data_IF_173487587508
#
_entry.id   IF_173487587508
#
_cell.length_a   1.000
_cell.length_b   1.000
_cell.length_c   1.000
_cell.angle_alpha   90.00
_cell.angle_beta   90.00
_cell.angle_gamma   90.00
#
_symmetry.space_group_name_H-M   'P 1'
#
loop_
_entity.id
_entity.type
_entity.pdbx_description
1 polymer ?
#
# COMPACT_ATOMS: atom_id res chain seq x y z
N UNK A 1 24.81 25.04 -14.19
CA UNK A 1 25.56 24.06 -13.05
C UNK A 1 25.07 23.16 -12.51
N UNK A 2 25.24 22.08 -11.90
CA UNK A 2 24.66 21.29 -11.34
C UNK A 2 24.47 21.60 -9.58
N UNK A 3 23.20 21.50 -9.14
CA UNK A 3 23.02 22.04 -8.25
C UNK A 3 24.17 21.72 -7.12
N UNK A 4 24.59 22.19 -5.95
CA UNK A 4 25.59 21.65 -5.04
C UNK A 4 24.27 20.74 -3.90
N UNK A 5 24.76 19.89 -4.05
CA UNK A 5 23.76 18.96 -2.97
C UNK A 5 24.30 19.38 -1.60
N UNK A 6 22.87 19.01 -0.68
CA UNK A 6 23.12 19.13 0.52
C UNK A 6 23.79 17.74 1.28
N UNK A 7 24.80 18.40 2.58
CA UNK A 7 25.40 17.59 3.60
C UNK A 7 24.10 16.55 4.17
N UNK A 8 22.93 16.99 4.08
CA UNK A 8 21.62 15.96 4.70
C UNK A 8 21.31 15.39 3.37
N UNK A 9 21.21 15.53 2.56
CA UNK A 9 20.80 14.82 1.13
C UNK A 9 21.91 13.77 1.00
N UNK A 10 23.00 13.69 0.98
CA UNK A 10 24.10 12.92 0.72
C UNK A 10 24.16 11.83 1.42
N UNK A 11 24.19 12.10 3.23
CA UNK A 11 23.77 11.35 3.89
C UNK A 11 22.44 10.31 3.78
N UNK A 12 21.42 10.96 3.50
CA UNK A 12 20.45 10.20 2.89
C UNK A 12 20.78 9.72 1.88
N UNK A 13 21.41 9.52 0.84
CA UNK A 13 21.81 8.72 -0.12
C UNK A 13 22.84 7.76 0.32
N UNK A 14 23.93 8.51 1.07
CA UNK A 14 24.16 6.69 2.00
C UNK A 14 23.49 5.68 2.67
N UNK A 15 22.43 5.94 2.94
CA UNK A 15 21.26 5.03 3.91
C UNK A 15 20.36 4.54 2.66
N UNK A 16 19.91 5.32 2.02
CA UNK A 16 18.81 4.71 0.84
C UNK A 16 18.81 4.25 -0.44
N UNK A 17 20.37 4.74 -0.46
CA UNK A 17 20.47 4.33 -2.18
C UNK A 17 21.58 3.43 -1.95
N UNK A 18 21.43 2.47 -2.41
CA UNK A 18 22.52 1.13 -2.39
C UNK A 18 23.71 1.44 -3.60
N UNK A 19 23.69 1.44 -4.44
CA UNK A 19 24.70 2.09 -5.82
C UNK A 19 25.88 3.32 -4.97
N UNK A 20 24.93 4.38 -4.84
CA UNK A 20 25.62 5.38 -3.97
C UNK A 20 26.63 4.64 -2.95
N UNK A 21 25.96 4.12 -2.17
CA UNK A 21 26.78 3.67 -0.57
C UNK A 21 27.37 2.90 -1.14
N UNK A 22 27.76 1.61 -1.87
CA UNK A 22 28.68 0.72 -2.30
C UNK A 22 29.70 1.59 -3.24
N UNK A 23 29.64 2.55 -4.26
CA UNK A 23 30.42 3.33 -4.27
C UNK A 23 31.75 4.08 -3.64
N UNK A 24 30.67 4.96 -2.46
CA UNK A 24 31.09 5.71 -1.07
C UNK A 24 32.41 4.73 -0.45
N UNK A 25 31.35 3.08 -0.32
CA UNK A 25 32.53 2.51 0.72
C UNK A 25 33.46 2.01 -0.01
N UNK A 26 33.28 1.50 -1.42
CA UNK A 26 34.73 0.98 -2.08
C UNK A 26 35.63 2.21 -2.00
N UNK A 27 35.70 3.33 -2.84
CA UNK A 27 36.64 4.29 -3.36
C UNK A 27 36.17 5.97 -2.11
N UNK A 28 35.58 5.67 -1.53
CA UNK A 28 35.95 7.16 -0.38
C UNK A 28 34.88 8.19 -0.80
N UNK A 29 35.03 9.08 -0.32
CA UNK A 29 34.35 10.24 -0.66
C UNK A 29 34.43 11.30 -1.77
N UNK A 30 35.80 10.86 -2.46
CA UNK A 30 35.62 11.51 -3.39
C UNK A 30 35.92 10.78 -4.71
N UNK A 31 35.50 9.71 -4.35
CA UNK A 31 34.50 8.83 -6.14
C UNK A 31 32.89 9.33 -6.01
N UNK A 32 32.11 9.63 -5.08
CA UNK A 32 30.91 10.12 -5.10
C UNK A 32 30.89 10.87 -6.74
N UNK A 33 29.53 10.42 -6.83
CA UNK A 33 29.14 11.34 -8.23
C UNK A 33 28.91 12.66 -7.59
N UNK A 34 28.62 12.84 -6.90
CA UNK A 34 27.99 14.21 -6.15
C UNK A 34 29.01 15.91 -5.91
N UNK A 35 28.34 16.75 -6.62
CA UNK A 35 29.55 17.91 -6.24
C UNK A 35 29.49 18.64 -4.89
N UNK A 36 29.76 17.80 -4.44
CA UNK A 36 30.53 18.30 -2.53
C UNK A 36 31.78 18.72 -2.69
N UNK A 37 31.30 20.06 -1.87
CA UNK A 37 32.56 20.77 -1.03
C UNK A 37 33.93 20.50 -0.44
N UNK A 38 34.95 20.97 -0.08
CA UNK A 38 36.06 20.63 0.95
C UNK A 38 35.47 20.22 1.97
N UNK A 39 34.24 20.94 2.38
CA UNK A 39 33.99 20.50 3.75
C UNK A 39 32.86 19.44 3.80
N UNK A 40 31.87 19.56 2.64
CA UNK A 40 31.36 18.34 2.78
C UNK A 40 32.37 17.11 2.97
N UNK A 41 32.79 16.85 2.02
CA UNK A 41 33.49 15.59 1.98
C UNK A 41 34.95 15.70 3.05
N UNK A 42 35.19 16.34 3.64
CA UNK A 42 35.96 16.13 5.65
C UNK A 42 34.98 15.85 6.49
N UNK A 43 33.56 16.20 6.00
CA UNK A 43 32.88 15.43 7.22
C UNK A 43 31.96 14.14 6.85
N UNK A 44 32.35 13.79 5.46
CA UNK A 44 31.84 12.27 4.92
C UNK A 44 33.08 11.51 5.42
N UNK A 45 34.36 11.98 5.16
CA UNK A 45 35.08 10.85 5.45
C UNK A 45 35.40 10.61 7.18
N UNK A 46 34.70 11.56 7.63
CA UNK A 46 34.18 10.95 9.40
C UNK A 46 33.43 9.57 9.52
N UNK A 47 32.28 9.49 8.33
CA UNK A 47 31.35 8.61 8.70
C UNK A 47 32.39 7.20 8.53
N UNK A 48 31.73 6.32 10.14
CA UNK A 48 32.01 4.76 10.30
C UNK A 48 31.38 3.94 9.00
N UNK A 49 32.37 3.60 8.41
CA UNK A 49 31.71 2.50 7.32
C UNK A 49 31.06 1.12 7.51
N UNK A 50 31.68 0.28 8.92
CA UNK A 50 30.96 -0.27 9.45
C UNK A 50 29.56 -0.49 10.20
N UNK A 51 29.73 0.81 11.03
CA UNK A 51 28.20 1.07 11.40
C UNK A 51 27.10 1.97 10.34
N UNK A 52 27.45 2.30 9.36
CA UNK A 52 26.78 2.60 7.85
C UNK A 52 26.48 1.21 7.44
N UNK A 53 27.05 0.67 7.33
CA UNK A 53 26.46 -0.75 7.18
C UNK A 53 25.82 -1.98 7.74
N UNK A 54 26.10 -1.84 9.22
CA UNK A 54 24.39 -2.22 9.88
C UNK A 54 23.50 -1.41 9.95
N UNK A 55 23.56 -0.26 10.16
CA UNK A 55 22.52 0.46 10.49
C UNK A 55 21.68 0.12 9.04
N UNK A 56 22.03 0.30 8.01
CA UNK A 56 21.24 0.18 6.46
C UNK A 56 21.03 -1.57 6.49
N UNK A 57 21.83 -2.25 6.76
CA UNK A 57 21.55 -3.80 6.98
C UNK A 57 20.13 -3.77 7.58
N UNK A 58 19.82 -2.83 8.75
CA UNK A 58 18.85 -2.98 10.55
C UNK A 58 17.57 -2.48 9.72
N UNK A 59 17.77 -1.17 8.63
CA UNK A 59 16.71 -1.00 8.32
C UNK A 59 16.03 -2.01 6.94
N UNK A 60 16.88 -2.31 6.27
CA UNK A 60 16.51 -3.21 5.67
C UNK A 60 15.53 -4.73 5.81
N UNK A 61 16.20 -5.06 7.17
CA UNK A 61 15.19 -5.78 7.72
C UNK A 61 14.23 -5.43 8.70
N UNK A 62 14.31 -4.14 9.18
CA UNK A 62 13.00 -3.63 9.72
C UNK A 62 11.76 -3.40 8.59
N UNK A 63 12.04 -3.14 7.08
CA UNK A 63 11.36 -2.61 6.26
C UNK A 63 10.56 -4.13 5.93
N UNK A 64 11.60 -5.22 5.58
CA UNK A 64 11.19 -6.39 4.70
C UNK A 64 10.15 -7.06 6.05
N UNK A 65 10.70 -7.15 7.82
CA UNK A 65 10.61 -8.16 8.66
C UNK A 65 9.13 -7.74 9.76
N UNK A 66 9.40 -6.21 9.75
CA UNK A 66 8.58 -5.30 10.71
C UNK A 66 9.72 -5.83 12.33
N UNK A 67 9.05 -4.94 12.66
CA UNK A 67 9.68 -4.60 14.48
C UNK A 67 10.25 -6.20 14.66
N UNK A 68 10.81 -5.98 16.35
CA UNK A 68 11.53 -7.33 16.81
C UNK A 68 10.25 -8.43 17.27
N UNK A 69 9.16 -8.08 17.40
CA UNK A 69 7.68 -8.75 17.55
C UNK A 69 7.08 -9.15 16.54
N UNK A 70 7.86 -9.73 15.50
CA UNK A 70 7.53 -9.91 14.30
C UNK A 70 6.23 -9.28 13.49
N UNK A 71 5.83 -8.47 14.09
CA UNK A 71 4.32 -7.33 13.46
C UNK A 71 5.03 -6.60 12.46
N UNK A 72 4.51 -6.86 11.40
CA UNK A 72 4.04 -5.42 10.60
C UNK A 72 5.25 -5.94 9.30
N UNK A 73 6.00 -5.24 8.26
CA UNK A 73 6.78 -5.14 7.15
C UNK A 73 6.18 -5.69 6.43
N UNK A 74 7.01 -5.48 5.46
CA UNK A 74 6.50 -6.01 4.00
C UNK A 74 6.20 -7.70 3.79
N UNK A 75 6.70 -8.75 4.16
CA UNK A 75 6.71 -9.99 4.50
C UNK A 75 5.01 -10.39 4.88
N UNK A 76 4.91 -9.58 6.02
CA UNK A 76 3.37 -9.85 6.53
C UNK A 76 2.39 -9.24 5.72
N UNK A 77 2.48 -7.86 4.98
CA UNK A 77 1.59 -7.41 4.09
C UNK A 77 1.83 -7.75 2.69
N UNK A 78 2.59 -8.60 2.08
CA UNK A 78 2.61 -8.86 1.16
C UNK A 78 3.18 -10.21 0.97
N UNK A 79 2.52 -11.14 1.37
CA UNK A 79 3.95 -12.60 1.31
C UNK A 79 3.81 -12.92 -0.05
N UNK A 80 2.79 -13.18 -0.41
CA UNK A 80 2.39 -14.11 -1.72
C UNK A 80 3.16 -12.92 -3.02
N UNK A 81 2.86 -11.81 -3.11
CA UNK A 81 3.48 -11.05 -3.81
C UNK A 81 5.35 -10.94 -3.99
N UNK A 82 5.75 -10.94 -2.61
CA UNK A 82 7.29 -11.22 -2.86
C UNK A 82 7.55 -12.66 -3.25
N UNK A 83 7.07 -13.36 -2.45
CA UNK A 83 7.16 -14.82 -3.19
C UNK A 83 7.09 -15.40 -4.77
N UNK A 84 5.90 -14.45 -5.44
CA UNK A 84 5.90 -14.55 -6.43
C UNK A 84 7.08 -13.85 -7.36
N UNK A 85 6.94 -12.56 -7.29
CA UNK A 85 8.39 -11.80 -7.34
C UNK A 85 9.68 -12.44 -7.16
N UNK A 86 10.00 -13.42 -6.37
CA UNK A 86 11.17 -14.17 -6.17
C UNK A 86 10.91 -15.40 -7.04
N UNK A 87 9.98 -15.75 -7.57
CA UNK A 87 10.05 -16.67 -8.39
C UNK A 87 10.55 -16.56 -10.16
N UNK A 88 9.88 -15.06 -9.98
CA UNK A 88 10.85 -14.25 -11.31
C UNK A 88 11.95 -13.90 -11.13
N UNK A 89 12.95 -13.99 -10.10
CA UNK A 89 14.40 -13.45 -9.80
C UNK A 89 14.51 -12.51 -9.43
N UNK A 90 13.92 -12.09 -8.90
CA UNK A 90 13.82 -10.81 -8.14
C UNK A 90 13.80 -10.95 -6.45
N UNK A 91 15.64 -11.17 -6.31
CA UNK A 91 15.73 -11.26 -4.83
C UNK A 91 15.52 -10.00 -3.95
N UNK A 92 15.01 -10.70 -2.98
CA UNK A 92 14.34 -9.25 -1.59
C UNK A 92 15.50 -7.89 -1.46
N UNK A 93 16.52 -8.51 -1.42
CA UNK A 93 17.46 -7.30 -1.02
C UNK A 93 17.69 -6.22 -2.39
N UNK A 94 17.51 -6.99 -3.77
CA UNK A 94 18.24 -5.88 -4.42
C UNK A 94 16.17 -5.18 -4.30
N UNK A 95 15.39 -5.77 -4.29
CA UNK A 95 13.77 -5.56 -4.18
C UNK A 95 14.23 -3.98 -3.00
N UNK A 96 13.99 -4.49 -2.02
CA UNK A 96 14.64 -3.87 -0.75
C UNK A 96 14.89 -2.53 -1.17
N UNK A 97 16.35 -2.58 -1.37
CA UNK A 97 17.25 -1.22 -2.19
C UNK A 97 16.87 -0.69 -3.27
N UNK A 98 15.59 -0.83 -3.81
CA UNK A 98 15.52 -0.38 -5.74
C UNK A 98 13.80 0.27 -4.49
N UNK A 99 13.80 -0.20 -3.71
CA UNK A 99 12.04 0.38 -2.81
C UNK A 99 12.71 1.62 -1.69
N UNK A 100 13.72 1.46 -1.31
CA UNK A 100 14.60 2.24 -0.11
C UNK A 100 14.76 3.49 -1.12
N UNK A 101 15.07 3.42 -2.38
CA UNK A 101 15.70 4.46 -3.41
C UNK A 101 14.72 5.19 -4.36
N UNK A 102 13.27 4.45 -4.05
CA UNK A 102 12.35 5.12 -4.68
C UNK A 102 11.59 6.19 -3.98
N UNK A 103 10.95 7.45 -4.72
CA UNK A 103 10.05 8.16 -4.70
C UNK A 103 8.98 7.94 -4.03
N UNK A 104 8.77 6.61 -3.68
CA UNK A 104 7.35 6.17 -3.50
C UNK A 104 8.00 6.00 -1.82
N UNK A 105 8.66 5.53 -1.58
CA UNK A 105 9.41 5.58 -0.18
C UNK A 105 9.55 6.75 0.71
N UNK A 106 9.60 7.97 0.11
CA UNK A 106 9.62 9.45 0.78
C UNK A 106 8.76 9.76 0.88
N UNK A 107 7.63 9.49 0.31
CA UNK A 107 6.69 10.05 1.33
C UNK A 107 6.01 8.66 2.54
N UNK A 108 6.58 7.65 3.06
CA UNK A 108 6.66 7.10 4.07
C UNK A 108 6.73 7.19 5.73
N UNK A 109 6.04 7.79 6.50
CA UNK A 109 5.90 8.30 7.65
C UNK A 109 5.03 6.98 8.71
N UNK A 110 5.92 6.93 9.61
CA UNK A 110 5.92 5.97 10.81
C UNK A 110 5.57 6.72 12.13
N UNK A 111 5.55 8.78 12.28
CA UNK A 111 5.63 9.51 13.22
C UNK A 111 4.49 9.77 14.05
N UNK A 112 3.66 9.73 14.55
CA UNK A 112 2.16 10.39 15.12
C UNK A 112 2.41 11.71 15.44
N UNK A 113 3.77 12.32 15.59
CA UNK A 113 3.31 13.94 15.53
C UNK A 113 4.43 14.87 14.97
N UNK A 114 4.35 14.14 13.21
CA UNK A 114 4.69 14.75 11.74
C UNK A 114 3.57 14.98 11.03
N UNK A 115 3.72 15.71 10.01
CA UNK A 115 2.75 15.69 8.56
C UNK A 115 2.72 14.34 8.38
N UNK A 116 1.27 13.77 8.30
CA UNK A 116 0.68 12.79 7.63
C UNK A 116 1.38 12.25 6.38
N UNK A 117 2.12 10.98 6.38
CA UNK A 117 2.66 10.44 5.21
C UNK A 117 1.40 9.48 4.79
N UNK A 118 2.01 8.29 3.98
CA UNK A 118 1.54 6.75 3.23
C UNK A 118 2.20 6.40 4.68
N UNK A 119 1.11 4.81 4.76
CA UNK A 119 1.85 3.24 5.14
C UNK A 119 2.68 2.76 4.26
N UNK A 120 3.75 1.93 4.82
CA UNK A 120 4.52 1.29 4.45
C UNK A 120 4.23 0.84 2.94
N UNK A 121 3.63 0.15 3.20
CA UNK A 121 2.43 -0.75 2.52
C UNK A 121 2.06 -0.57 1.47
N UNK A 122 1.29 1.26 1.52
CA UNK A 122 0.78 2.01 0.35
C UNK A 122 1.93 2.37 -0.41
N UNK A 123 3.16 2.87 0.19
CA UNK A 123 4.53 3.44 -0.43
C UNK A 123 4.97 2.05 -1.28
N UNK A 124 4.74 0.55 -1.19
CA UNK A 124 5.42 -0.31 -1.48
C UNK A 124 4.43 -0.80 -2.84
N UNK A 125 3.16 -0.62 -2.58
CA UNK A 125 2.19 -0.83 -3.59
C UNK A 125 2.34 0.04 -4.98
N UNK A 126 2.61 1.70 -4.52
CA UNK A 126 3.10 2.51 -5.30
C UNK A 126 4.18 2.21 -6.04
N UNK A 127 4.99 1.83 -5.66
CA UNK A 127 6.37 1.65 -6.00
C UNK A 127 6.78 0.38 -6.84
N UNK A 128 5.74 -1.09 -6.61
CA UNK A 128 5.15 -1.70 -7.39
C UNK A 128 4.36 -1.32 -8.67
N UNK A 129 3.99 -1.08 -8.46
CA UNK A 129 2.54 -0.53 -9.69
C UNK A 129 3.10 0.28 -10.62
N UNK A 130 3.68 1.57 -10.18
CA UNK A 130 4.57 2.81 -10.75
C UNK A 130 5.67 2.85 -11.18
N UNK A 131 6.43 2.07 -10.60
CA UNK A 131 7.63 1.95 -10.46
C UNK A 131 8.56 1.02 -11.88
N UNK A 132 9.83 0.36 -11.35
CA UNK A 132 10.10 -0.26 -12.88
C UNK A 132 10.11 -1.95 -13.16
N UNK A 133 8.88 -2.00 -12.72
CA UNK A 133 8.46 -3.35 -12.10
C UNK A 133 7.49 -3.42 -13.57
N UNK A 134 7.27 -3.97 -14.33
CA UNK A 134 6.35 -4.24 -15.59
C UNK A 134 5.56 -5.53 -14.61
N UNK A 135 4.28 -5.46 -13.81
CA UNK A 135 3.66 -6.16 -13.48
C UNK A 135 2.27 -6.37 -14.20
N UNK A 136 2.74 -7.83 -14.43
CA UNK A 136 1.40 -7.85 -15.03
C UNK A 136 -0.10 -8.07 -14.54
N UNK A 137 -0.95 -8.46 -15.17
CA UNK A 137 -2.12 -8.67 -14.16
C UNK A 137 -2.82 -9.42 -13.33
N UNK A 138 -1.53 -10.29 -13.03
CA UNK A 138 -2.04 -11.06 -12.39
C UNK A 138 -1.02 -10.92 -10.86
N UNK A 139 0.19 -10.08 -10.99
CA UNK A 139 0.93 -9.77 -9.79
C UNK A 139 0.43 -8.51 -9.45
N UNK A 140 -0.48 -7.62 -10.29
CA UNK A 140 -1.02 -6.31 -9.57
C UNK A 140 -2.55 -6.58 -9.12
N UNK A 141 -3.06 -7.70 -9.19
CA UNK A 141 -4.26 -8.35 -9.08
C UNK A 141 -3.72 -8.72 -7.34
N UNK A 142 -2.81 -9.42 -7.31
CA UNK A 142 -1.92 -10.28 -5.84
C UNK A 142 -1.67 -8.97 -4.89
N UNK A 143 -1.21 -8.16 -5.71
CA UNK A 143 -0.78 -6.83 -5.09
C UNK A 143 -1.69 -6.33 -4.23
N UNK A 144 -2.94 -5.27 -4.92
CA UNK A 144 -3.76 -5.23 -4.53
C UNK A 144 -4.95 -5.80 -3.86
N UNK A 145 -4.44 -7.18 -3.48
CA UNK A 145 -5.62 -7.86 -2.82
C UNK A 145 -5.08 -7.88 -1.45
N UNK A 146 -3.19 -8.16 -1.27
CA UNK A 146 -2.58 -7.66 -0.41
C UNK A 146 -2.44 -6.35 0.31
N UNK A 147 -2.47 -5.46 -0.13
CA UNK A 147 -2.87 -4.26 -0.42
C UNK A 147 -4.22 -3.84 1.03
N UNK A 148 -5.56 -4.51 0.40
CA UNK A 148 -6.42 -3.76 0.74
C UNK A 148 -6.46 -4.70 2.24
N UNK A 149 -6.06 -5.94 2.21
CA UNK A 149 -5.94 -6.64 3.82
C UNK A 149 -5.05 -5.90 4.82
N UNK A 150 -3.77 -5.75 4.32
CA UNK A 150 -2.83 -4.35 5.35
C UNK A 150 -3.84 -3.17 5.27
N UNK A 151 -4.18 -2.82 4.74
CA UNK A 151 -5.30 -1.43 4.98
C UNK A 151 -6.38 -1.51 5.76
N UNK A 152 -7.22 -2.74 5.45
CA UNK A 152 -7.87 -3.16 7.00
C UNK A 152 -7.50 -3.77 7.99
N UNK A 153 -6.10 -3.99 8.25
CA UNK A 153 -5.61 -4.20 9.77
C UNK A 153 -5.10 -2.94 10.22
N UNK A 154 -4.76 -2.07 9.23
CA UNK A 154 -4.49 -0.26 9.68
C UNK A 154 -5.63 0.23 10.34
N UNK A 155 -6.73 0.17 9.71
CA UNK A 155 -7.71 0.38 10.02
C UNK A 155 -8.53 -0.26 11.42
N UNK A 156 -8.37 -1.50 11.48
CA UNK A 156 -8.76 -2.02 13.30
C UNK A 156 -7.96 -1.63 13.61
N UNK A 157 -6.73 -1.54 13.41
CA UNK A 157 -5.71 -1.33 14.83
C UNK A 157 -6.20 0.59 14.88
N UNK A 158 -6.19 0.91 13.99
CA UNK A 158 -6.56 2.50 15.10
C UNK A 158 -5.08 3.43 14.29
N UNK A 159 -4.64 2.39 13.46
CA UNK A 159 -2.97 2.81 13.33
C UNK A 159 -3.12 4.58 11.78
N UNK A 160 -4.62 4.81 11.95
CA UNK A 160 -4.67 5.94 10.53
C UNK A 160 -4.09 7.59 11.86
N UNK A 161 -4.03 7.37 13.11
CA UNK A 161 -3.56 8.46 13.48
C UNK A 161 -1.91 9.16 13.32
N UNK A 162 -1.24 8.25 12.51
CA UNK A 162 -0.07 8.03 12.20
C UNK A 162 0.42 8.52 10.68
N UNK A 163 -1.19 7.71 9.82
CA UNK A 163 -0.98 8.24 8.03
C UNK A 163 -2.00 8.41 7.62
N UNK A 164 -1.94 8.75 6.45
CA UNK A 164 -3.52 8.77 5.62
C UNK A 164 -3.49 7.73 4.80
N UNK A 165 -4.86 7.05 4.24
CA UNK A 165 -4.86 6.23 3.59
C UNK A 165 -4.94 6.94 2.16
N UNK A 166 -4.11 7.17 0.80
CA UNK A 166 -4.37 8.06 -0.28
C UNK A 166 -4.65 7.20 -2.02
N UNK A 167 -4.68 5.88 -1.24
CA UNK A 167 -4.66 4.88 -2.65
C UNK A 167 -6.19 5.08 -3.30
N UNK A 168 -5.99 5.75 -4.44
CA UNK A 168 -7.37 5.34 -5.17
C UNK A 168 -8.43 4.10 -5.22
N UNK A 169 -7.84 3.19 -5.08
CA UNK A 169 -8.74 1.52 -4.85
C UNK A 169 -9.02 1.34 -3.70
N UNK A 170 -8.74 1.98 -2.36
CA UNK A 170 -9.46 2.05 -1.22
C UNK A 170 -9.63 3.75 -0.56
N UNK A 171 -11.45 3.36 -0.72
CA UNK A 171 -12.04 4.50 -0.39
C UNK A 171 -12.86 4.75 0.96
N UNK A 172 -12.99 5.90 1.37
CA UNK A 172 -13.78 5.99 2.82
C UNK A 172 -15.12 6.97 2.21
N UNK A 173 -16.13 7.01 2.90
CA UNK A 173 -17.31 7.24 3.15
C UNK A 173 -17.31 8.24 4.26
N UNK A 174 -16.77 8.46 5.33
CA UNK A 174 -16.56 8.61 6.51
C UNK A 174 -17.05 7.58 7.42
N UNK A 175 -17.59 6.57 7.40
CA UNK A 175 -18.27 5.72 8.21
C UNK A 175 -17.91 4.46 7.93
N UNK A 176 -17.30 3.67 6.72
CA UNK A 176 -16.53 2.72 6.36
C UNK A 176 -15.37 2.95 5.75
N UNK A 177 -14.34 2.31 5.35
CA UNK A 177 -13.47 1.70 4.65
C UNK A 177 -13.36 0.71 3.25
N UNK A 178 -12.93 1.13 2.41
CA UNK A 178 -13.78 0.07 1.56
C UNK A 178 -12.78 0.03 -0.35
N UNK A 179 -12.96 -1.25 -0.64
CA UNK A 179 -12.64 -1.26 -2.04
C UNK A 179 -13.09 -2.18 -2.78
N UNK A 180 -13.06 -2.55 -3.78
CA UNK A 180 -13.23 -3.80 -4.39
C UNK A 180 -12.47 -4.08 -5.94
N UNK A 181 -12.41 -5.71 -5.62
CA UNK A 181 -11.34 -6.10 -7.13
C UNK A 181 -12.15 -7.48 -7.50
N UNK A 182 -11.77 -7.45 -8.77
CA UNK A 182 -12.42 -8.56 -9.41
C UNK A 182 -11.74 -9.53 -9.77
N UNK A 183 -12.20 -11.06 -9.30
CA UNK A 183 -11.84 -12.12 -8.90
C UNK A 183 -11.77 -13.18 -9.77
N UNK A 184 -10.66 -13.60 -10.45
CA UNK A 184 -10.74 -14.77 -11.26
C UNK A 184 -10.43 -15.87 -10.16
N UNK A 185 -11.22 -17.15 -10.60
CA UNK A 185 -10.87 -17.97 -9.37
C UNK A 185 -10.12 -19.24 -10.22
N UNK A 186 -9.72 -19.10 -11.47
CA UNK A 186 -8.15 -19.29 -11.55
C UNK A 186 -6.69 -18.78 -10.99
N UNK A 187 -7.03 -17.82 -11.08
CA UNK A 187 -5.49 -16.97 -10.47
C UNK A 187 -6.03 -17.00 -9.10
N UNK A 188 -7.19 -16.79 -8.28
CA UNK A 188 -7.10 -16.91 -7.16
C UNK A 188 -6.30 -18.40 -6.01
N UNK A 189 -7.14 -19.37 -7.16
CA UNK A 189 -6.50 -20.69 -6.49
C UNK A 189 -4.73 -20.70 -6.97
N UNK A 190 -4.69 -20.41 -8.43
CA UNK A 190 -2.92 -20.59 -8.18
C UNK A 190 -2.50 -19.91 -7.30
N UNK A 191 -2.75 -19.10 -6.64
CA UNK A 191 -2.19 -17.61 -5.57
C UNK A 191 -2.63 -18.23 -4.40
N UNK A 192 -3.63 -19.48 -3.97
CA UNK A 192 -3.97 -19.60 -2.77
C UNK A 192 -5.07 -18.16 -2.53
N UNK A 193 -5.56 -17.76 -2.66
CA UNK A 193 -6.19 -16.43 -2.48
C UNK A 193 -7.72 -16.96 -2.17
N UNK A 194 -8.04 -16.30 -0.88
CA UNK A 194 -9.53 -16.02 -0.37
C UNK A 194 -10.18 -15.13 -0.68
N UNK A 195 -11.83 -15.31 -1.42
CA UNK A 195 -12.27 -15.75 -1.53
C UNK A 195 -12.15 -16.49 -3.23
N UNK A 196 -11.90 -17.54 -3.26
CA UNK A 196 -11.02 -18.14 -4.96
C UNK A 196 -12.55 -18.42 -5.74
N UNK A 197 -13.46 -16.89 -6.44
CA UNK A 197 -14.59 -17.12 -6.72
C UNK A 197 -14.38 -16.04 -8.49
N UNK A 198 -14.82 -16.39 -9.08
CA UNK A 198 -15.11 -15.40 -10.38
C UNK A 198 -16.41 -14.25 -9.67
N UNK A 199 -15.85 -12.98 -10.45
CA UNK A 199 -16.46 -11.37 -9.94
C UNK A 199 -15.99 -10.99 -9.22
N UNK A 200 -16.95 -10.12 -9.06
CA UNK A 200 -16.27 -8.75 -7.74
C UNK A 200 -16.33 -9.12 -6.48
N UNK A 201 -15.56 -8.90 -5.54
CA UNK A 201 -14.94 -9.23 -4.23
C UNK A 201 -15.17 -7.70 -3.25
N UNK A 202 -15.70 -7.60 -2.39
CA UNK A 202 -16.15 -6.28 -1.88
C UNK A 202 -15.11 -6.86 -0.71
N UNK A 203 -13.99 -5.71 -0.40
CA UNK A 203 -13.49 -5.82 1.06
C UNK A 203 -14.00 -4.49 1.35
N UNK A 204 -14.28 -4.38 2.74
CA UNK A 204 -14.92 -3.66 3.60
C UNK A 204 -14.66 -3.43 4.74
N UNK A 205 -14.58 -2.39 5.78
CA UNK A 205 -14.30 -2.62 7.01
C UNK A 205 -15.65 -1.11 7.52
N UNK A 206 -15.91 -1.74 8.87
CA UNK A 206 -17.35 -0.45 8.98
C UNK A 206 -17.84 -0.54 10.39
N UNK A 207 -18.36 0.39 11.30
CA UNK A 207 -18.83 -0.32 12.33
C UNK A 207 -19.22 -1.03 13.21
N UNK A 208 -19.64 -2.21 12.69
CA UNK A 208 -20.15 -3.47 12.41
C UNK A 208 -19.09 -4.69 12.33
N UNK A 209 -18.25 -4.18 11.59
CA UNK A 209 -17.03 -5.29 11.35
C UNK A 209 -16.57 -5.48 9.87
N UNK A 210 -15.47 -6.18 9.62
CA UNK A 210 -14.91 -6.74 8.26
C UNK A 210 -16.07 -7.60 7.44
N UNK A 211 -16.05 -7.63 6.12
CA UNK A 211 -16.57 -8.25 5.59
C UNK A 211 -15.13 -8.11 4.25
N UNK A 212 -15.25 -9.39 3.64
CA UNK A 212 -14.44 -9.83 2.46
C UNK A 212 -15.22 -11.30 2.21
N UNK A 213 -15.90 -10.37 0.53
CA UNK A 213 -16.80 -11.52 0.07
C UNK A 213 -17.24 -11.02 -1.17
N UNK A 214 -17.53 -12.05 -2.02
CA UNK A 214 -18.20 -11.68 -3.47
C UNK A 214 -19.61 -11.02 -3.48
N UNK A 215 -19.62 -10.02 -4.05
CA UNK A 215 -20.63 -9.63 -4.39
C UNK A 215 -21.34 -9.49 -5.72
N UNK A 216 -22.36 -9.16 -6.05
CA UNK A 216 -23.02 -9.30 -7.62
C UNK A 216 -22.36 -8.14 -8.47
N UNK A 217 -22.24 -8.45 -9.40
CA UNK A 217 -21.66 -7.29 -10.23
C UNK A 217 -22.12 -5.99 -10.80
N UNK A 218 -23.71 -6.12 -10.20
CA UNK A 218 -24.62 -4.57 -10.27
C UNK A 218 -24.06 -3.97 -8.94
N UNK A 219 -23.96 -4.37 -7.61
CA UNK A 219 -23.47 -4.38 -6.54
C UNK A 219 -22.15 -3.95 -6.35
N UNK A 220 -20.99 -4.53 -7.27
CA UNK A 220 -19.90 -4.03 -8.04
C UNK A 220 -19.58 -2.62 -8.68
N UNK A 221 -20.58 -2.35 -9.47
CA UNK A 221 -20.51 -1.40 -10.35
C UNK A 221 -21.36 -0.09 -9.19
N UNK A 222 -22.19 -0.35 -8.17
CA UNK A 222 -22.66 0.71 -7.23
C UNK A 222 -21.21 1.17 -6.45
N UNK A 223 -20.47 0.40 -5.94
CA UNK A 223 -19.43 -0.09 -5.05
C UNK A 223 -18.36 0.68 -5.94
N UNK A 224 -17.82 0.65 -7.35
CA UNK A 224 -17.45 1.43 -8.18
C UNK A 224 -17.76 2.94 -8.86
N UNK A 225 -18.76 3.30 -8.07
CA UNK A 225 -19.46 5.31 -8.09
C UNK A 225 -18.71 6.06 -7.34
N UNK A 226 -18.53 7.41 -7.38
CA UNK A 226 -17.81 8.10 -7.10
C UNK A 226 -18.87 8.42 -5.24
N UNK A 227 -19.70 8.14 -5.60
CA UNK A 227 -20.84 8.62 -4.65
C UNK A 227 -21.94 7.33 -4.28
N UNK A 228 -22.21 6.75 -3.26
CA UNK A 228 -23.10 5.60 -2.67
C UNK A 228 -24.08 5.94 -1.83
N UNK A 229 -25.59 6.17 -2.78
CA UNK A 229 -26.82 6.87 -2.17
C UNK A 229 -27.54 5.95 -2.67
N UNK A 230 -28.62 6.38 -1.86
CA UNK A 230 -30.44 4.93 -2.72
C UNK A 230 -30.74 5.48 -3.76
N UNK A 231 -30.49 6.70 -4.56
CA UNK A 231 -31.27 6.69 -5.66
C UNK A 231 -30.03 6.46 -6.55
N UNK A 232 -28.73 6.19 -6.18
CA UNK A 232 -27.54 5.45 -7.19
C UNK A 232 -27.83 4.06 -7.16
N UNK A 233 -28.10 3.25 -5.84
CA UNK A 233 -28.32 2.13 -5.34
C UNK A 233 -30.01 1.65 -6.44
N UNK A 234 -31.50 2.47 -6.38
CA UNK A 234 -32.19 2.29 -7.31
C UNK A 234 -32.03 2.46 -8.72
N UNK A 235 -31.09 3.44 -9.20
CA UNK A 235 -31.03 3.63 -10.52
C UNK A 235 -30.26 2.49 -11.17
N UNK A 236 -29.22 2.12 -10.70
CA UNK A 236 -28.72 0.58 -11.19
C UNK A 236 -29.67 -0.71 -10.81
N UNK A 237 -30.00 -0.71 -9.74
CA UNK A 237 -30.63 -1.64 -10.00
C UNK A 237 -32.46 -1.98 -10.76
N UNK A 238 -33.21 -0.52 -11.27
CA UNK A 238 -34.07 -0.63 -12.22
C UNK A 238 -33.43 -0.81 -13.39
N UNK A 239 -32.41 -0.15 -13.63
CA UNK A 239 -31.40 -0.84 -15.27
C UNK A 239 -31.59 -2.64 -15.16
N UNK A 240 -30.70 -3.11 -14.32
CA UNK A 240 -30.42 -4.03 -13.63
C UNK A 240 -31.98 -5.57 -14.08
N UNK A 241 -33.16 -4.73 -13.66
CA UNK A 241 -34.41 -5.15 -13.64
C UNK A 241 -34.71 -6.17 -12.31
N UNK A 242 -34.24 -5.94 -11.16
CA UNK A 242 -33.78 -6.39 -10.06
C UNK A 242 -35.30 -6.07 -9.05
N UNK A 243 -35.35 -7.54 -8.49
CA UNK A 243 -37.12 -7.53 -7.71
C UNK A 243 -36.58 -6.54 -6.62
N UNK A 244 -37.70 -6.03 -5.99
CA UNK A 244 -37.24 -4.46 -4.64
C UNK A 244 -37.31 -5.23 -3.42
N UNK A 245 -37.42 -6.62 -3.31
CA UNK A 245 -36.98 -7.27 -2.19
C UNK A 245 -35.77 -7.43 -1.64
N UNK A 246 -34.85 -7.81 -3.31
CA UNK A 246 -32.93 -7.95 -3.52
C UNK A 246 -32.83 -6.48 -3.34
N UNK A 247 -33.34 -5.68 -3.63
CA UNK A 247 -32.57 -3.98 -3.39
C UNK A 247 -32.68 -4.18 -2.48
N UNK A 248 -33.86 -4.32 -1.17
CA UNK A 248 -34.33 -3.69 0.28
C UNK A 248 -33.34 -4.54 1.20
N UNK A 249 -32.58 -5.95 0.82
CA UNK A 249 -31.83 -6.67 1.63
C UNK A 249 -30.24 -5.94 1.19
N UNK A 250 -30.72 -5.61 -0.17
CA UNK A 250 -28.76 -5.12 -0.15
C UNK A 250 -28.65 -3.89 -0.14
N UNK A 251 -29.91 -3.27 0.10
CA UNK A 251 -29.61 -1.78 1.36
C UNK A 251 -29.41 -1.72 2.33
N UNK A 252 -30.36 -3.21 2.82
CA UNK A 252 -29.61 -2.96 4.67
C UNK A 252 -28.36 -3.30 4.88
N UNK A 253 -28.02 -4.22 4.00
CA UNK A 253 -26.19 -4.87 4.45
C UNK A 253 -25.23 -3.67 4.13
N UNK A 254 -25.48 -2.62 2.87
CA UNK A 254 -25.03 -1.37 2.64
C UNK A 254 -25.00 -0.57 3.94
N UNK A 255 -25.94 -0.44 4.56
CA UNK A 255 -26.11 0.26 5.69
C UNK A 255 -25.58 -0.54 6.97
N UNK A 256 -25.82 -1.67 7.31
CA UNK A 256 -25.26 -2.10 8.24
C UNK A 256 -23.79 -2.12 8.55
N UNK A 257 -23.15 -2.03 7.03
CA UNK A 257 -21.42 -1.79 7.13
C UNK A 257 -21.38 -0.40 6.70
N UNK A 258 -22.45 0.30 6.99
CA UNK A 258 -21.93 2.05 7.23
C UNK A 258 -21.63 2.40 5.41
N UNK A 259 -21.61 1.71 4.33
CA UNK A 259 -21.53 2.06 2.98
C UNK A 259 -22.84 2.88 2.43
N UNK A 260 -23.93 2.31 3.07
CA UNK A 260 -24.86 3.67 2.47
C UNK A 260 -25.62 4.08 3.84
N UNK A 261 -25.83 5.88 3.68
CA UNK A 261 -26.19 6.48 4.41
C UNK A 261 -27.71 5.84 5.21
N UNK A 262 -27.78 5.83 6.51
CA UNK A 262 -29.44 5.55 7.12
C UNK A 262 -30.46 7.05 6.71
N UNK A 263 -31.26 7.20 5.58
CA UNK A 263 -31.62 8.34 5.62
C UNK A 263 -32.63 8.71 6.63
N UNK A 264 -32.27 9.85 7.33
CA UNK A 264 -33.06 10.17 8.22
C UNK A 264 -34.34 10.17 7.92
N UNK A 265 -35.06 9.74 8.71
CA UNK A 265 -36.50 10.04 8.47
C UNK A 265 -36.84 10.93 9.00
N UNK A 266 -37.53 11.57 7.88
CA UNK A 266 -37.90 13.11 7.95
C UNK A 266 -39.05 12.21 9.63
N UNK A 267 -38.47 12.85 10.46
CA UNK A 267 -40.04 13.32 11.10
C UNK A 267 -40.80 14.18 10.68
N UNK A 268 -41.76 14.18 10.17
CA UNK A 268 -42.85 14.63 9.72
C UNK A 268 -43.59 14.73 10.96
#
# INVERSE_FOLDING_TARGET
>A
MPSKIDLVDALHALIYHKEFRDEFIANGPESAALSLTPAQRSALSAVDLEELSRTTSRIQSMILRGHVDGHGGLRASFPKTLTLLASRGTKDSGLCARFLASSSFDQFREIPYGEKGLSLEECFYEFLCDGPFDLDAEAKFLATHELFKALINHVQAGSLATFDIRTEVFRSNGAAWFGTLEHQAAVCRTFAVDPACDGTVLYAIGQKGLVIGQVPDWMGRVLGLPDISRQVLEGVASEEGLESSLLYDAALRLVDLGLLPMSASSKG
#
